data_IF_814599047976
#
_entry.id   IF_814599047976
#
_cell.length_a   1.000
_cell.length_b   1.000
_cell.length_c   1.000
_cell.angle_alpha   90.00
_cell.angle_beta   90.00
_cell.angle_gamma   90.00
#
_symmetry.space_group_name_H-M   'P 1'
#
loop_
_entity.id
_entity.type
_entity.pdbx_description
1 polymer ?
#
# COMPACT_ATOMS: atom_id res chain seq x y z
N UNK A 1 -19.72 10.93 -14.12
CA UNK A 1 -19.23 12.19 -14.13
C UNK A 1 -18.21 11.93 -13.06
N UNK A 2 -17.01 11.57 -13.29
CA UNK A 2 -15.78 11.28 -12.42
C UNK A 2 -15.62 12.41 -11.43
N UNK A 3 -15.00 12.67 -10.43
CA UNK A 3 -14.51 13.44 -9.61
C UNK A 3 -13.55 14.24 -10.28
N UNK A 4 -13.18 15.43 -10.02
CA UNK A 4 -11.94 16.05 -10.88
C UNK A 4 -10.84 15.39 -10.17
N UNK A 5 -9.38 15.20 -10.87
CA UNK A 5 -8.14 15.03 -11.04
C UNK A 5 -8.00 15.20 -9.24
N UNK A 6 -7.87 16.52 -8.89
CA UNK A 6 -8.13 17.07 -7.81
C UNK A 6 -8.44 16.47 -6.32
N UNK A 7 -9.71 15.81 -6.55
CA UNK A 7 -10.17 15.43 -5.15
C UNK A 7 -9.67 13.48 -5.47
N UNK A 8 -8.99 13.31 -6.28
CA UNK A 8 -8.44 11.71 -6.21
C UNK A 8 -7.65 11.95 -5.61
N UNK A 9 -6.23 12.90 -5.91
CA UNK A 9 -5.14 13.60 -5.28
C UNK A 9 -5.10 14.08 -4.06
N UNK A 10 -6.31 14.42 -3.52
CA UNK A 10 -5.94 14.94 -1.99
C UNK A 10 -6.77 14.15 -1.27
N UNK A 11 -7.47 12.99 -1.64
CA UNK A 11 -7.93 11.78 -1.24
C UNK A 11 -6.91 10.55 -1.06
N UNK A 12 -5.58 10.61 -2.13
CA UNK A 12 -4.68 9.78 -2.03
C UNK A 12 -3.71 10.50 -1.06
N UNK A 13 -3.62 11.76 -1.20
CA UNK A 13 -2.41 12.53 -0.02
C UNK A 13 -3.08 12.14 1.47
N UNK A 14 -4.54 12.18 1.79
CA UNK A 14 -5.15 11.75 2.98
C UNK A 14 -4.96 10.31 4.08
N UNK A 15 -5.30 9.55 2.23
CA UNK A 15 -4.21 8.43 2.85
C UNK A 15 -2.94 7.98 3.26
N UNK A 16 -2.19 8.96 2.76
CA UNK A 16 -0.58 8.58 2.65
C UNK A 16 0.01 9.27 4.08
N UNK A 17 -0.80 10.25 4.13
CA UNK A 17 -0.60 11.05 5.36
C UNK A 17 -1.14 10.77 6.61
N UNK A 18 -2.80 9.84 6.27
CA UNK A 18 -2.83 9.06 7.54
C UNK A 18 -1.96 7.57 7.87
N UNK A 19 -1.53 6.72 7.37
CA UNK A 19 -0.71 6.01 7.21
C UNK A 19 0.79 6.00 7.92
N UNK A 20 1.29 7.03 7.22
CA UNK A 20 2.62 7.80 8.18
C UNK A 20 2.54 8.28 9.29
N UNK A 21 1.06 8.96 9.35
CA UNK A 21 1.12 9.51 10.92
C UNK A 21 0.51 8.65 12.02
N UNK A 22 0.09 7.17 11.69
CA UNK A 22 -0.63 6.05 12.01
C UNK A 22 0.85 5.58 12.92
N UNK A 23 2.34 5.45 11.70
CA UNK A 23 3.18 4.79 12.32
C UNK A 23 3.88 5.44 12.92
N UNK A 24 3.58 6.87 12.86
CA UNK A 24 4.65 7.51 13.76
C UNK A 24 4.24 7.36 14.96
N UNK A 25 2.82 7.57 15.32
CA UNK A 25 2.14 7.56 16.45
C UNK A 25 2.68 6.10 17.28
N UNK A 26 2.19 4.90 16.42
CA UNK A 26 2.19 3.55 16.90
C UNK A 26 3.63 3.86 17.29
N UNK A 27 4.78 3.97 16.72
CA UNK A 27 6.15 4.58 17.43
C UNK A 27 6.23 5.02 18.58
N UNK A 28 5.68 5.85 17.97
CA UNK A 28 5.69 6.91 19.89
C UNK A 28 5.39 6.28 20.64
N UNK A 29 3.98 5.90 20.75
CA UNK A 29 3.37 4.86 21.67
C UNK A 29 4.45 3.94 22.10
N UNK A 30 4.94 3.00 21.42
CA UNK A 30 5.83 1.84 21.80
C UNK A 30 7.05 2.24 22.46
N UNK A 31 7.66 3.38 22.03
CA UNK A 31 8.21 4.29 22.86
C UNK A 31 7.81 3.96 24.17
N UNK A 32 6.78 5.25 24.39
CA UNK A 32 6.43 5.37 25.68
C UNK A 32 5.97 4.09 26.49
N UNK A 33 5.77 3.06 25.89
CA UNK A 33 5.45 1.61 26.91
C UNK A 33 6.36 1.29 26.96
N UNK A 34 7.49 1.33 26.30
CA UNK A 34 8.72 0.50 26.80
C UNK A 34 9.13 1.54 27.99
N UNK A 35 8.85 2.53 28.02
CA UNK A 35 10.04 3.76 29.06
C UNK A 35 9.27 3.38 30.63
N UNK A 36 8.05 2.93 30.58
CA UNK A 36 7.22 2.57 31.66
C UNK A 36 7.56 1.61 32.39
N UNK A 37 8.26 0.30 32.00
CA UNK A 37 8.34 -0.74 32.38
C UNK A 37 9.92 -1.46 32.09
N UNK A 38 10.48 -2.02 33.26
CA UNK A 38 12.11 -2.03 33.51
C UNK A 38 12.62 -3.06 32.62
N UNK A 39 11.81 -4.11 32.27
CA UNK A 39 12.28 -5.08 31.45
C UNK A 39 12.01 -4.74 30.15
N UNK A 40 11.04 -3.82 29.32
CA UNK A 40 10.48 -3.42 27.81
C UNK A 40 11.91 -2.44 28.24
N UNK A 41 12.24 -1.39 28.68
CA UNK A 41 13.04 -0.43 28.89
C UNK A 41 14.76 -0.98 28.61
N UNK A 42 15.35 -1.99 28.94
CA UNK A 42 16.07 -2.71 28.40
C UNK A 42 16.46 -2.61 26.63
N UNK A 43 14.82 -3.53 26.04
CA UNK A 43 15.04 -2.94 24.35
C UNK A 43 15.65 -1.73 23.77
N UNK A 44 15.61 -0.67 24.90
CA UNK A 44 15.73 0.91 24.01
C UNK A 44 17.21 1.23 24.32
N UNK A 45 17.95 0.18 25.24
CA UNK A 45 18.98 0.76 25.22
C UNK A 45 20.04 -0.81 24.62
N UNK A 46 19.46 -1.60 24.21
CA UNK A 46 20.14 -2.54 23.48
C UNK A 46 20.58 -1.99 21.28
N UNK A 47 21.60 -2.37 21.39
CA UNK A 47 21.84 -2.77 19.92
C UNK A 47 21.59 -3.40 19.26
N UNK A 48 20.71 -3.05 17.92
CA UNK A 48 20.11 -3.93 16.94
C UNK A 48 21.17 -5.76 17.02
N UNK A 49 22.52 -5.34 17.09
CA UNK A 49 23.97 -6.47 16.15
C UNK A 49 23.39 -6.91 15.01
N UNK A 50 24.91 -7.39 14.87
CA UNK A 50 25.31 -7.78 13.11
C UNK A 50 23.55 -8.71 12.63
N UNK A 51 23.19 -9.25 13.40
CA UNK A 51 21.90 -10.51 13.25
C UNK A 51 20.61 -9.47 12.67
N UNK A 52 20.48 -8.30 12.17
CA UNK A 52 19.35 -7.55 12.14
C UNK A 52 19.40 -7.48 10.31
N UNK A 53 19.22 -8.73 9.76
CA UNK A 53 18.34 -8.87 8.70
C UNK A 53 17.86 -7.95 8.06
N UNK A 54 17.64 -6.42 8.20
CA UNK A 54 16.58 -5.59 7.50
C UNK A 54 17.60 -4.73 6.78
N UNK A 55 17.15 -4.03 5.83
CA UNK A 55 17.71 -2.87 5.43
C UNK A 55 18.17 -1.41 6.24
N UNK A 56 18.36 -1.58 7.66
CA UNK A 56 18.74 -0.55 7.98
C UNK A 56 19.90 -1.15 8.50
N UNK A 57 20.26 -2.07 8.27
CA UNK A 57 21.83 -2.79 8.50
C UNK A 57 22.61 -2.60 7.54
N UNK A 58 21.93 -1.77 6.78
CA UNK A 58 23.29 -1.28 5.62
C UNK A 58 23.83 -0.20 6.20
N UNK A 59 23.21 0.77 7.24
CA UNK A 59 23.70 1.29 8.23
C UNK A 59 24.12 1.58 9.64
N UNK A 60 25.19 0.75 9.79
CA UNK A 60 25.86 0.25 11.03
C UNK A 60 25.80 1.16 12.04
N UNK A 61 26.03 2.58 11.83
CA UNK A 61 26.15 3.45 13.04
C UNK A 61 24.87 3.73 13.54
N UNK A 62 23.34 3.22 12.95
CA UNK A 62 22.24 3.10 13.61
C UNK A 62 21.60 1.76 14.38
N UNK A 63 22.45 0.49 13.51
CA UNK A 63 22.15 -0.72 14.60
C UNK A 63 23.24 -0.74 15.64
N UNK A 64 24.20 -0.27 15.77
CA UNK A 64 25.38 -0.29 16.67
C UNK A 64 24.71 0.87 17.65
N UNK A 65 24.29 1.73 17.46
CA UNK A 65 23.99 2.54 18.86
C UNK A 65 23.19 1.97 20.09
N UNK A 66 23.18 2.53 21.31
CA UNK A 66 22.18 1.77 22.22
C UNK A 66 20.55 1.84 22.00
N UNK A 67 19.95 2.96 20.86
CA UNK A 67 19.16 2.73 20.06
C UNK A 67 18.33 1.92 19.24
N UNK A 68 19.56 0.92 18.62
CA UNK A 68 19.79 0.53 17.43
C UNK A 68 18.31 -1.10 17.55
N UNK A 69 18.03 -1.00 18.42
CA UNK A 69 17.04 -2.44 18.04
C UNK A 69 15.60 -1.45 18.23
N UNK A 70 15.50 -1.13 19.13
CA UNK A 70 14.30 0.05 18.95
C UNK A 70 13.77 0.21 17.27
N UNK A 71 14.81 0.79 16.81
CA UNK A 71 15.22 1.61 15.64
C UNK A 71 14.53 0.67 14.59
N UNK A 72 15.46 -0.81 14.58
CA UNK A 72 14.98 -1.72 13.69
C UNK A 72 13.50 -2.23 13.89
N UNK A 73 12.95 -2.80 14.94
CA UNK A 73 11.71 -2.80 15.80
C UNK A 73 10.69 -1.92 15.03
N UNK A 74 10.67 -0.41 15.30
CA UNK A 74 9.99 0.45 15.02
C UNK A 74 9.63 0.77 13.22
N UNK A 75 10.89 0.47 12.96
CA UNK A 75 10.96 0.64 11.30
C UNK A 75 10.00 -0.77 10.70
N UNK A 76 10.59 -2.40 10.84
CA UNK A 76 10.38 -3.19 10.50
C UNK A 76 8.65 -3.07 10.96
N UNK A 77 8.07 -2.60 12.12
CA UNK A 77 6.94 -3.26 12.18
C UNK A 77 5.83 -1.75 11.96
N UNK A 78 6.08 -0.36 12.08
CA UNK A 78 5.50 0.52 11.82
C UNK A 78 5.31 1.24 10.00
N UNK A 79 7.15 1.08 9.86
CA UNK A 79 7.06 2.12 8.95
C UNK A 79 6.97 0.90 7.38
N UNK A 80 7.46 -0.18 7.49
CA UNK A 80 7.79 -0.97 6.27
C UNK A 80 6.91 -0.98 5.52
N UNK A 81 5.74 -1.07 5.70
CA UNK A 81 3.88 -1.32 5.21
C UNK A 81 3.59 -0.37 4.73
N UNK A 82 3.90 0.79 5.73
CA UNK A 82 3.31 2.38 4.55
C UNK A 82 4.52 2.30 3.69
N UNK A 83 5.61 2.12 3.85
CA UNK A 83 6.55 2.25 2.87
C UNK A 83 6.45 1.52 1.27
N UNK A 84 6.21 0.42 1.61
CA UNK A 84 5.89 -0.77 0.74
C UNK A 84 4.70 -0.32 0.12
N UNK A 85 3.78 -0.29 0.52
CA UNK A 85 2.33 0.47 0.24
C UNK A 85 2.54 1.37 -0.58
N UNK A 86 3.35 2.77 -0.29
CA UNK A 86 4.00 4.20 -1.29
C UNK A 86 4.42 3.78 -2.22
N UNK A 87 5.61 2.52 -2.48
CA UNK A 87 6.05 2.04 -3.14
C UNK A 87 5.71 1.52 -4.42
N UNK A 88 4.79 0.21 -4.21
CA UNK A 88 3.80 -0.38 -5.12
C UNK A 88 2.87 0.78 -6.14
N UNK A 89 2.09 1.97 -4.73
CA UNK A 89 1.34 2.67 -5.17
C UNK A 89 1.69 3.50 -6.01
N UNK A 90 2.80 3.89 -6.11
CA UNK A 90 3.87 5.26 -7.16
C UNK A 90 3.93 4.05 -8.31
N UNK A 91 4.68 2.94 -8.07
CA UNK A 91 4.77 1.95 -9.55
C UNK A 91 3.69 1.77 -10.29
N UNK A 92 2.63 1.50 -9.70
CA UNK A 92 1.15 1.45 -10.41
C UNK A 92 0.75 2.43 -11.08
N UNK A 93 0.70 3.59 -10.12
CA UNK A 93 0.79 5.14 -10.62
C UNK A 93 1.15 5.60 -12.28
N UNK A 94 2.89 5.13 -12.09
CA UNK A 94 3.58 5.30 -13.32
C UNK A 94 3.65 4.14 -14.53
N UNK A 95 3.06 3.60 -14.18
CA UNK A 95 2.34 2.43 -15.20
C UNK A 95 1.06 2.36 -16.13
N UNK A 96 0.11 3.31 -14.88
CA UNK A 96 -1.15 3.17 -15.66
C UNK A 96 -1.06 4.71 -16.15
N UNK A 97 0.50 5.60 -16.07
CA UNK A 97 0.15 6.75 -16.65
C UNK A 97 1.16 6.30 -18.48
N UNK A 98 1.98 5.58 -17.91
CA UNK A 98 2.19 5.00 -19.11
C UNK A 98 1.61 4.35 -20.30
N UNK A 99 1.06 3.69 -19.71
CA UNK A 99 -0.48 2.63 -20.30
C UNK A 99 -1.55 3.83 -21.09
N UNK A 100 -1.65 5.06 -20.19
CA UNK A 100 -2.75 5.97 -21.02
C UNK A 100 -1.67 6.94 -21.93
N UNK A 101 -0.77 7.09 -21.80
CA UNK A 101 -0.21 7.69 -23.11
C UNK A 101 0.10 6.37 -24.40
N UNK A 102 -0.52 5.15 -24.25
CA UNK A 102 -0.30 4.41 -25.34
C UNK A 102 -1.32 4.12 -25.87
N UNK A 103 -2.83 4.42 -24.66
CA UNK A 103 -3.61 4.02 -25.24
C UNK A 103 -5.06 4.99 -24.13
N UNK A 104 -5.13 6.35 -24.34
CA UNK A 104 -5.46 7.04 -24.61
C UNK A 104 -7.31 6.88 -24.39
N UNK A 105 -7.60 6.13 -25.42
CA UNK A 105 -8.92 6.00 -25.12
C UNK A 105 -9.77 5.05 -24.20
N UNK A 106 -9.16 4.24 -23.72
CA UNK A 106 -9.37 3.24 -22.21
C UNK A 106 -9.32 4.21 -21.02
N UNK A 107 -9.20 5.80 -20.84
CA UNK A 107 -8.93 6.38 -19.84
C UNK A 107 -10.02 8.05 -19.54
N UNK A 108 -10.61 8.38 -18.33
CA UNK A 108 -11.14 8.97 -18.16
C UNK A 108 -10.04 9.97 -17.97
N UNK A 109 -10.65 11.20 -17.86
CA UNK A 109 -9.58 11.77 -16.86
C UNK A 109 -10.02 12.14 -15.74
N UNK A 110 -8.59 11.86 -14.75
CA UNK A 110 -8.74 11.64 -12.99
C UNK A 110 -8.75 9.88 -13.21
N UNK A 111 -8.55 9.04 -14.16
CA UNK A 111 -8.61 7.45 -13.37
C UNK A 111 -7.52 6.84 -12.70
N UNK A 112 -6.08 7.91 -13.95
CA UNK A 112 -5.04 7.63 -13.43
C UNK A 112 -4.66 7.67 -12.10
N UNK A 113 -5.16 8.92 -11.44
CA UNK A 113 -5.20 9.17 -10.00
C UNK A 113 -5.81 8.46 -9.21
N UNK A 114 -7.00 8.00 -9.46
CA UNK A 114 -8.22 7.29 -8.84
C UNK A 114 -7.25 5.82 -9.00
N UNK A 115 -6.67 5.15 -10.13
CA UNK A 115 -5.69 3.95 -10.04
C UNK A 115 -4.95 4.28 -8.79
N UNK A 116 -3.81 5.41 -8.45
CA UNK A 116 -3.02 5.60 -7.44
C UNK A 116 -3.98 5.44 -6.11
N UNK A 117 -5.10 6.10 -5.96
CA UNK A 117 -5.71 6.17 -4.79
C UNK A 117 -6.27 5.26 -4.26
N UNK A 118 -6.72 3.97 -5.38
CA UNK A 118 -7.16 2.56 -5.22
C UNK A 118 -5.86 1.84 -4.87
N UNK A 119 -4.87 2.18 -5.33
CA UNK A 119 -3.79 1.50 -4.68
C UNK A 119 -3.39 1.23 -3.28
N UNK A 120 -3.46 2.51 -3.13
CA UNK A 120 -2.78 2.94 -1.75
C UNK A 120 -3.72 2.77 -0.92
N UNK A 121 -5.11 2.40 -1.12
CA UNK A 121 -6.13 1.92 -0.44
C UNK A 121 -5.82 0.70 -0.25
N UNK A 122 -5.60 -0.20 -0.95
CA UNK A 122 -5.75 -1.94 -0.98
C UNK A 122 -4.12 -1.76 -0.22
N UNK A 123 -3.23 -1.22 -0.33
CA UNK A 123 -2.10 -1.34 0.33
C UNK A 123 -1.31 -2.69 0.21
N UNK A 124 0.44 -2.28 0.93
CA UNK A 124 0.53 -4.03 0.63
C UNK A 124 -0.04 -4.88 2.10
N UNK A 125 -0.21 -6.00 1.80
CA UNK A 125 0.27 -6.93 0.93
C UNK A 125 -1.28 -7.03 0.11
N UNK A 126 -2.14 -6.40 0.17
CA UNK A 126 -3.63 -6.78 -0.25
C UNK A 126 -3.63 -5.58 -2.09
N UNK A 127 -2.21 -5.00 -2.12
CA UNK A 127 -2.10 -4.77 -3.92
C UNK A 127 -2.06 -6.17 -4.51
N UNK A 128 -1.25 -7.11 -3.86
CA UNK A 128 -1.07 -8.44 -5.14
C UNK A 128 -2.58 -9.15 -5.18
N UNK A 129 -3.59 -9.23 -4.66
CA UNK A 129 -4.86 -9.11 -5.05
C UNK A 129 -5.73 -8.22 -5.51
N UNK A 130 -4.97 -7.17 -5.13
CA UNK A 130 -5.70 -6.37 -5.99
C UNK A 130 -5.95 -5.70 -7.56
N UNK A 131 -4.62 -6.61 -7.77
CA UNK A 131 -3.90 -6.42 -9.32
C UNK A 131 -4.44 -7.73 -10.33
N UNK A 132 -4.83 -8.71 -10.17
CA UNK A 132 -5.12 -9.80 -10.59
C UNK A 132 -6.98 -9.52 -10.58
N UNK A 133 -7.55 -8.65 -9.24
CA UNK A 133 -9.03 -8.23 -9.00
C UNK A 133 -9.32 -7.28 -10.16
N UNK A 134 -8.69 -6.43 -10.30
CA UNK A 134 -8.62 -5.48 -11.22
C UNK A 134 -8.71 -5.76 -13.07
N UNK A 135 -7.95 -6.58 -12.72
CA UNK A 135 -7.63 -7.48 -14.67
C UNK A 135 -9.10 -8.28 -14.46
N UNK A 136 -9.60 -8.85 -13.58
CA UNK A 136 -10.87 -9.84 -13.70
C UNK A 136 -11.99 -8.31 -14.32
N UNK A 137 -12.00 -7.78 -13.27
CA UNK A 137 -13.12 -6.68 -13.22
C UNK A 137 -13.29 -5.94 -14.80
N UNK A 138 -12.03 -5.48 -15.08
CA UNK A 138 -11.92 -5.11 -16.06
C UNK A 138 -12.36 -5.90 -17.57
N UNK A 139 -11.87 -7.03 -17.46
CA UNK A 139 -12.53 -8.14 -18.29
C UNK A 139 -14.07 -8.34 -17.60
N UNK A 140 -14.97 -8.85 -16.70
CA UNK A 140 -15.95 -8.85 -16.71
C UNK A 140 -16.69 -7.70 -17.28
N UNK A 141 -16.24 -6.37 -16.80
CA UNK A 141 -17.31 -4.94 -17.01
C UNK A 141 -17.00 -5.17 -19.03
N UNK A 142 -15.91 -5.14 -19.32
CA UNK A 142 -15.98 -5.22 -20.58
C UNK A 142 -16.84 -6.30 -21.40
N UNK A 143 -16.73 -7.62 -21.31
CA UNK A 143 -17.90 -8.68 -21.56
C UNK A 143 -19.13 -8.04 -21.24
N UNK A 144 -19.52 -7.80 -20.25
CA UNK A 144 -20.89 -7.21 -19.46
C UNK A 144 -21.42 -6.01 -20.93
N UNK A 145 -20.20 -4.85 -21.00
CA UNK A 145 -21.05 -4.18 -21.50
C UNK A 145 -20.73 -3.65 -23.05
N UNK A 146 -20.11 -5.20 -23.50
CA UNK A 146 -20.19 -5.57 -25.43
C UNK A 146 -21.53 -6.24 -25.74
N UNK A 147 -22.09 -7.43 -24.60
CA UNK A 147 -23.36 -8.01 -24.49
C UNK A 147 -24.41 -7.18 -24.19
N UNK A 148 -24.08 -6.26 -23.12
CA UNK A 148 -25.54 -5.56 -22.45
C UNK A 148 -25.76 -4.09 -23.46
N UNK A 149 -24.61 -3.46 -23.42
CA UNK A 149 -24.47 -2.23 -24.32
C UNK A 149 -24.47 -1.87 -25.77
N UNK A 150 -23.82 -3.10 -26.77
CA UNK A 150 -23.07 -3.27 -27.68
C UNK A 150 -22.04 -2.12 -27.78
N UNK A 151 -21.51 -1.82 -26.62
CA UNK A 151 -20.23 -1.01 -26.59
C UNK A 151 -18.68 -1.69 -26.36
N UNK A 152 -17.78 -1.14 -27.45
CA UNK A 152 -16.84 -1.51 -27.52
C UNK A 152 -15.84 -1.10 -26.50
N UNK A 153 -15.68 -0.08 -25.58
CA UNK A 153 -15.17 0.42 -25.19
C UNK A 153 -15.88 0.87 -23.19
N UNK A 154 -14.53 -0.15 -22.57
CA UNK A 154 -14.63 0.23 -21.02
C UNK A 154 -13.62 1.12 -20.62
N UNK A 155 -14.10 2.00 -19.89
CA UNK A 155 -13.36 2.58 -18.62
C UNK A 155 -12.27 1.90 -17.32
N UNK A 156 -11.49 2.27 -16.84
CA UNK A 156 -10.79 1.57 -16.14
C UNK A 156 -11.62 1.87 -14.86
N UNK A 157 -11.77 3.10 -14.38
CA UNK A 157 -12.51 3.64 -13.37
C UNK A 157 -13.21 2.88 -11.98
N UNK A 158 -14.31 2.19 -12.48
CA UNK A 158 -14.98 1.28 -12.03
C UNK A 158 -14.27 0.17 -11.85
N UNK A 159 -14.56 -0.69 -12.99
CA UNK A 159 -13.43 -1.85 -12.35
C UNK A 159 -12.24 -1.66 -10.89
N UNK A 160 -11.64 -0.43 -11.14
CA UNK A 160 -10.37 -0.12 -10.11
C UNK A 160 -11.18 -0.05 -8.77
N UNK A 161 -12.21 0.75 -8.68
CA UNK A 161 -12.58 0.97 -7.28
C UNK A 161 -13.80 -0.19 -6.75
N UNK A 162 -14.04 -1.54 -7.42
CA UNK A 162 -14.35 -2.67 -7.26
C UNK A 162 -13.22 -3.81 -6.66
N UNK A 163 -12.46 -3.89 -7.31
CA UNK A 163 -11.15 -4.40 -7.07
C UNK A 163 -10.49 -4.29 -5.31
N UNK A 164 -10.33 -2.62 -5.77
CA UNK A 164 -10.20 -2.05 -4.47
C UNK A 164 -11.15 -2.32 -3.16
N UNK A 165 -12.18 -2.06 -3.01
CA UNK A 165 -12.89 -2.30 -2.45
C UNK A 165 -13.34 -3.71 -1.89
N UNK A 166 -13.08 -4.74 -2.43
CA UNK A 166 -13.15 -6.07 -2.72
C UNK A 166 -11.54 -6.63 -2.17
N UNK A 167 -10.43 -5.67 -2.33
CA UNK A 167 -9.32 -5.90 -1.68
C UNK A 167 -9.16 -5.04 0.03
N UNK A 168 -9.80 -4.55 -0.38
CA UNK A 168 -10.44 -3.50 1.39
C UNK A 168 -10.69 -4.58 2.48
N UNK A 169 -11.64 -5.23 2.00
CA UNK A 169 -12.80 -6.27 2.92
C UNK A 169 -11.68 -7.74 2.57
N UNK A 170 -11.56 -8.03 2.18
CA UNK A 170 -11.55 -9.66 1.32
C UNK A 170 -9.50 -9.53 1.35
N UNK A 171 -9.20 -8.50 1.59
CA UNK A 171 -7.28 -8.85 0.96
C UNK A 171 -6.91 -9.67 1.59
N UNK A 172 -6.81 -9.76 3.08
CA UNK A 172 -5.84 -10.57 3.98
C UNK A 172 -6.09 -11.91 3.67
N UNK A 173 -7.58 -11.95 3.91
CA UNK A 173 -8.68 -13.47 3.58
C UNK A 173 -8.09 -13.90 2.09
N UNK A 174 -7.91 -13.22 1.33
CA UNK A 174 -7.27 -13.83 -0.15
C UNK A 174 -5.78 -13.96 -0.08
N UNK A 175 -4.98 -13.23 0.26
CA UNK A 175 -3.25 -13.39 0.72
C UNK A 175 -3.08 -14.89 1.41
N UNK A 176 -4.15 -14.79 2.25
CA UNK A 176 -3.63 -16.13 3.18
C UNK A 176 -4.16 -17.60 2.55
N UNK A 177 -5.47 -17.69 1.64
CA UNK A 177 -6.19 -18.57 1.19
C UNK A 177 -4.98 -19.21 0.02
N UNK A 178 -4.67 -17.77 -0.70
CA UNK A 178 -3.54 -17.94 -1.90
C UNK A 178 -2.14 -18.48 -0.95
N UNK A 179 -1.69 -18.95 0.00
CA UNK A 179 -0.79 -19.70 0.95
C UNK A 179 0.53 -18.47 0.69
N UNK A 180 0.13 -17.08 0.26
CA UNK A 180 1.15 -16.05 0.33
C UNK A 180 1.11 -15.09 2.07
N UNK A 181 1.27 -16.11 3.05
CA UNK A 181 1.43 -15.65 4.33
C UNK A 181 2.37 -14.60 4.55
N UNK A 182 3.93 -15.17 3.74
CA UNK A 182 5.21 -14.91 4.39
C UNK A 182 5.22 -12.87 3.48
N UNK A 183 4.05 -12.47 2.76
CA UNK A 183 3.95 -11.42 2.62
C UNK A 183 3.32 -10.52 3.70
N UNK A 184 2.55 -11.33 4.43
CA UNK A 184 2.29 -10.29 5.67
C UNK A 184 2.87 -10.03 6.92
N UNK A 185 3.33 -8.72 6.68
CA UNK A 185 4.21 -7.98 7.65
C UNK A 185 3.39 -7.05 8.52
#
# INVERSE_FOLDING_TARGET
MWPARETFLALAWAVLGGRLFYAALASVGQFFLWTENDLTKMLLTLPAGDKAQTLLSAIPHLTESSFGYFLVYSWGRFWLNPLLTILVAAAFYLFLRILKRRNARFFDEGETELGFFAALIAGWPGFVVFLPLVFAAVVFASLARLIALREALTTLGVPLLLAAGIALVWGEALVRFMGLWALIV
#
